data_IF_334409608994
#
_entry.id   IF_334409608994
#
_cell.length_a   1.000
_cell.length_b   1.000
_cell.length_c   1.000
_cell.angle_alpha   90.00
_cell.angle_beta   90.00
_cell.angle_gamma   90.00
#
_symmetry.space_group_name_H-M   'P 1'
#
loop_
_entity.id
_entity.type
_entity.pdbx_description
1 polymer ?
#
# COMPACT_ATOMS: atom_id res chain seq x y z
N UNK A 1 -2.34 22.76 5.30
CA UNK A 1 -1.36 21.97 5.92
C UNK A 1 -1.39 21.68 7.59
N UNK A 2 -0.98 22.78 8.07
CA UNK A 2 -0.73 22.62 9.56
C UNK A 2 -2.03 22.29 10.39
N UNK A 3 -3.20 23.16 9.55
CA UNK A 3 -4.79 22.32 10.21
C UNK A 3 -4.87 21.00 9.98
N UNK A 4 -4.45 20.44 9.07
CA UNK A 4 -4.92 18.64 9.10
C UNK A 4 -4.05 17.97 10.03
N UNK A 5 -2.59 18.64 10.45
CA UNK A 5 -1.62 17.71 11.47
C UNK A 5 -2.57 18.40 13.02
N UNK A 6 -3.19 19.18 13.17
CA UNK A 6 -3.47 19.45 14.63
C UNK A 6 -5.18 18.76 14.42
N UNK A 7 -5.48 18.70 13.56
CA UNK A 7 -6.74 17.36 13.43
C UNK A 7 -6.17 15.86 13.52
N UNK A 8 -5.16 15.54 12.93
CA UNK A 8 -4.17 14.38 13.64
C UNK A 8 -3.95 14.18 15.10
N UNK A 9 -3.11 15.37 15.60
CA UNK A 9 -3.06 15.29 17.02
C UNK A 9 -3.64 15.65 18.21
N UNK A 10 -5.10 15.76 17.88
CA UNK A 10 -6.53 16.01 18.11
C UNK A 10 -6.87 14.40 18.49
N UNK A 11 -6.93 13.58 17.41
CA UNK A 11 -7.42 12.20 17.22
C UNK A 11 -6.92 10.89 17.59
N UNK A 12 -4.99 11.31 17.51
CA UNK A 12 -4.30 10.25 18.07
C UNK A 12 -3.11 10.71 19.17
N UNK A 13 -3.13 11.65 19.28
CA UNK A 13 -2.20 11.88 20.34
C UNK A 13 -2.97 13.12 20.87
N UNK A 14 -3.62 12.43 22.58
CA UNK A 14 -4.26 13.22 23.49
C UNK A 14 -3.15 13.82 24.17
N UNK A 15 -2.04 13.79 24.00
CA UNK A 15 -1.36 14.21 25.64
C UNK A 15 -0.92 15.74 24.79
N UNK A 16 -1.26 16.23 23.27
CA UNK A 16 -0.71 17.31 22.01
C UNK A 16 -1.43 18.34 23.05
N UNK A 17 -2.69 17.98 23.64
CA UNK A 17 -3.75 19.11 24.63
C UNK A 17 -4.41 20.08 23.56
N UNK A 18 -4.71 19.35 22.15
CA UNK A 18 -5.92 19.96 21.28
C UNK A 18 -7.28 19.57 21.51
N UNK A 19 -7.97 20.85 22.14
CA UNK A 19 -9.10 20.78 22.36
C UNK A 19 -10.10 20.50 21.21
N UNK A 20 -11.26 20.04 21.46
CA UNK A 20 -12.48 19.26 20.45
C UNK A 20 -12.77 20.52 20.00
N UNK A 21 -12.96 21.75 20.28
CA UNK A 21 -13.09 22.98 19.83
C UNK A 21 -12.37 23.56 18.77
N UNK A 22 -11.12 23.54 19.13
CA UNK A 22 -9.95 23.45 18.24
C UNK A 22 -9.65 23.09 17.22
N UNK A 23 -9.80 21.45 17.34
CA UNK A 23 -10.05 20.02 16.27
C UNK A 23 -10.83 20.85 15.48
N UNK A 24 -12.01 21.16 15.73
CA UNK A 24 -13.33 21.82 15.12
C UNK A 24 -12.83 22.47 13.65
N UNK A 25 -12.07 23.51 14.40
CA UNK A 25 -12.12 24.72 13.41
C UNK A 25 -10.90 24.86 12.43
N UNK A 26 -9.64 23.90 12.82
CA UNK A 26 -8.87 23.76 12.10
C UNK A 26 -9.35 21.81 11.34
N UNK A 27 -10.39 21.35 11.67
CA UNK A 27 -10.71 21.03 10.77
C UNK A 27 -11.11 21.56 8.99
N UNK A 28 -12.34 22.63 10.09
CA UNK A 28 -13.30 23.48 9.04
C UNK A 28 -12.20 23.82 8.07
N UNK A 29 -11.30 24.93 8.60
CA UNK A 29 -9.72 25.50 7.98
C UNK A 29 -9.22 24.61 6.97
N UNK A 30 -9.08 23.41 7.30
CA UNK A 30 -8.46 22.18 6.70
C UNK A 30 -9.38 21.74 5.19
N UNK A 31 -10.38 21.75 5.55
CA UNK A 31 -11.59 21.30 4.48
C UNK A 31 -12.18 22.45 3.27
N UNK A 32 -11.64 23.78 4.12
CA UNK A 32 -11.79 25.02 3.15
C UNK A 32 -10.52 24.88 2.58
N UNK A 33 -9.60 24.78 2.65
CA UNK A 33 -7.96 24.28 2.19
C UNK A 33 -7.96 23.37 0.78
N UNK A 34 -9.36 22.89 0.61
CA UNK A 34 -10.02 21.58 -0.02
C UNK A 34 -10.63 21.99 -1.43
N UNK A 35 -10.83 23.81 -1.03
CA UNK A 35 -11.73 24.82 -2.12
C UNK A 35 -11.24 24.88 -3.83
N UNK A 36 -10.12 24.20 -3.86
CA UNK A 36 -9.84 24.24 -5.79
C UNK A 36 -9.83 22.65 -6.40
N UNK A 37 -10.03 21.27 -5.03
CA UNK A 37 -9.93 20.49 -5.45
C UNK A 37 -11.31 19.61 -4.80
N UNK A 38 -12.12 19.91 -5.87
CA UNK A 38 -14.07 19.46 -5.12
C UNK A 38 -14.06 18.36 -5.63
N UNK A 39 -13.21 17.23 -5.81
CA UNK A 39 -13.01 15.94 -6.21
C UNK A 39 -12.25 15.27 -4.23
N UNK A 40 -11.07 15.64 -4.13
CA UNK A 40 -10.87 15.31 -2.97
C UNK A 40 -11.41 16.00 -1.40
N UNK A 41 -11.86 16.65 -1.95
CA UNK A 41 -13.17 17.32 -0.47
C UNK A 41 -13.93 16.95 0.06
N UNK A 42 -14.86 16.52 -1.66
CA UNK A 42 -16.24 15.34 -1.68
C UNK A 42 -15.45 14.42 -1.29
N UNK A 43 -14.92 13.18 -1.44
CA UNK A 43 -14.16 12.36 -1.03
C UNK A 43 -13.80 12.20 0.41
N UNK A 44 -13.62 13.69 1.22
CA UNK A 44 -13.21 13.68 2.43
C UNK A 44 -14.16 13.31 3.33
N UNK A 45 -15.22 14.13 2.35
CA UNK A 45 -16.81 14.44 3.60
C UNK A 45 -17.63 13.11 3.22
N UNK A 46 -17.75 12.59 1.95
CA UNK A 46 -18.06 10.99 2.21
C UNK A 46 -17.14 10.18 3.11
N UNK A 47 -16.22 10.19 3.36
CA UNK A 47 -15.32 9.65 4.57
C UNK A 47 -15.94 10.23 5.56
N UNK A 48 -16.21 11.01 6.17
CA UNK A 48 -16.56 12.18 7.21
C UNK A 48 -18.06 11.30 7.49
N UNK A 49 -18.61 11.34 6.60
CA UNK A 49 -20.17 11.22 6.86
C UNK A 49 -21.02 10.06 6.87
N UNK A 50 -20.04 9.23 6.60
CA UNK A 50 -20.22 7.51 6.63
C UNK A 50 -20.10 7.16 8.19
N UNK A 51 -21.91 6.85 8.52
CA UNK A 51 -21.37 5.90 10.16
C UNK A 51 -21.06 5.06 10.34
N UNK A 52 -20.08 4.10 9.62
CA UNK A 52 -19.10 3.13 9.80
C UNK A 52 -18.02 3.72 9.34
N UNK A 53 -17.75 4.44 10.12
CA UNK A 53 -16.28 4.55 10.22
C UNK A 53 -15.56 4.29 11.42
N UNK A 54 -15.01 2.90 10.91
CA UNK A 54 -14.54 2.82 12.14
C UNK A 54 -13.49 3.86 12.30
N UNK A 55 -13.35 4.76 13.72
CA UNK A 55 -13.56 6.12 14.39
C UNK A 55 -11.63 6.96 13.90
N UNK A 56 -11.16 6.63 13.06
CA UNK A 56 -9.60 7.12 12.73
C UNK A 56 -9.91 7.48 10.98
N UNK A 57 -10.19 6.87 10.35
CA UNK A 57 -10.09 6.95 8.86
C UNK A 57 -10.18 8.81 8.50
N UNK A 58 -11.16 9.69 9.02
CA UNK A 58 -11.50 10.88 8.55
C UNK A 58 -10.37 11.91 8.92
N UNK A 59 -9.92 11.57 9.77
CA UNK A 59 -8.57 12.66 10.40
C UNK A 59 -6.98 12.14 9.45
N UNK A 60 -7.36 11.00 9.04
CA UNK A 60 -6.34 10.44 7.92
C UNK A 60 -5.89 10.52 6.64
N UNK A 61 -7.39 10.70 6.14
CA UNK A 61 -7.95 11.15 4.54
C UNK A 61 -7.71 12.49 4.76
N UNK A 62 -8.14 13.32 5.82
CA UNK A 62 -7.98 14.52 5.87
C UNK A 62 -6.39 15.03 6.05
N UNK A 63 -5.48 14.58 6.52
CA UNK A 63 -4.47 14.50 6.22
C UNK A 63 -3.48 14.68 4.75
N UNK A 64 -3.78 13.51 4.21
CA UNK A 64 -3.57 12.99 2.76
C UNK A 64 -3.65 13.77 1.97
N UNK A 65 -5.52 14.20 1.74
CA UNK A 65 -5.49 15.19 0.46
C UNK A 65 -4.58 16.44 1.03
N UNK A 66 -4.99 16.61 2.30
CA UNK A 66 -3.85 18.21 2.14
C UNK A 66 -2.17 18.08 2.26
N UNK A 67 -1.73 16.62 2.15
CA UNK A 67 -0.20 16.68 1.45
C UNK A 67 -0.31 16.26 -0.39
N UNK A 68 -1.20 16.07 -0.95
CA UNK A 68 -1.45 15.59 -2.34
C UNK A 68 -1.94 17.24 -2.56
N UNK A 69 -2.28 17.70 -2.24
CA UNK A 69 -3.31 19.43 -2.86
C UNK A 69 -1.16 20.39 -2.34
N UNK A 70 -0.72 20.28 -1.30
CA UNK A 70 0.61 20.50 -1.34
C UNK A 70 1.69 20.37 -2.03
N UNK A 71 1.56 19.24 -3.39
CA UNK A 71 2.43 19.19 -4.33
C UNK A 71 3.77 18.58 -3.56
N UNK A 72 3.38 16.91 -3.33
CA UNK A 72 3.74 15.57 -3.21
C UNK A 72 4.07 15.44 -4.65
N UNK A 73 4.95 14.86 -4.69
CA UNK A 73 5.58 14.75 -6.03
C UNK A 73 6.35 13.35 -6.37
N UNK A 74 6.23 12.31 -5.39
CA UNK A 74 7.24 11.26 -5.43
C UNK A 74 8.55 11.26 -5.80
N UNK A 75 9.21 12.39 -5.74
CA UNK A 75 10.74 12.35 -6.15
C UNK A 75 11.72 12.30 -5.18
N UNK A 76 11.00 12.68 -3.81
CA UNK A 76 11.58 12.47 -2.73
C UNK A 76 12.75 13.71 -2.66
N UNK A 77 12.58 14.73 -3.46
CA UNK A 77 13.17 15.78 -3.53
C UNK A 77 12.72 16.91 -2.46
N UNK A 78 11.00 17.12 -2.72
CA UNK A 78 10.96 18.21 -2.06
C UNK A 78 10.09 17.36 -0.97
N UNK A 79 10.34 18.58 0.65
CA UNK A 79 10.05 18.12 1.83
C UNK A 79 9.45 16.46 2.38
N UNK A 80 9.77 15.26 3.22
CA UNK A 80 8.79 14.32 2.95
C UNK A 80 7.64 14.50 4.02
N UNK A 81 6.78 15.12 3.66
CA UNK A 81 5.59 15.45 4.52
C UNK A 81 5.14 14.15 4.60
N UNK A 82 5.22 13.39 4.30
CA UNK A 82 4.43 11.65 4.79
C UNK A 82 5.89 11.01 5.45
N UNK A 83 5.43 11.01 6.93
CA UNK A 83 6.04 10.93 7.97
C UNK A 83 5.98 9.36 7.90
N UNK A 84 6.55 8.67 8.29
CA UNK A 84 6.43 7.00 8.15
C UNK A 84 5.78 6.96 9.53
N UNK A 85 6.34 8.12 10.67
CA UNK A 85 5.35 7.61 11.82
C UNK A 85 3.54 7.19 11.39
N UNK A 86 3.06 8.08 10.77
CA UNK A 86 1.96 7.73 10.69
C UNK A 86 1.74 6.29 10.79
N UNK A 87 2.27 5.89 9.49
CA UNK A 87 1.84 4.15 9.65
C UNK A 87 2.45 3.21 10.70
N UNK A 88 3.40 3.88 11.29
CA UNK A 88 3.89 3.28 12.33
C UNK A 88 2.87 3.17 13.48
N UNK A 89 2.53 4.14 13.55
CA UNK A 89 1.48 4.49 14.61
C UNK A 89 0.14 3.82 14.60
N UNK A 90 -0.48 4.29 13.04
CA UNK A 90 -1.72 4.04 12.90
C UNK A 90 -2.12 2.65 12.55
N UNK A 91 -1.47 2.15 11.29
CA UNK A 91 -1.57 0.74 11.05
C UNK A 91 -2.65 0.61 10.02
N UNK A 92 -3.01 -0.43 10.20
CA UNK A 92 -4.38 -0.49 9.12
C UNK A 92 -5.25 0.45 8.85
N UNK A 93 -5.45 1.96 9.91
CA UNK A 93 -6.17 2.99 9.25
C UNK A 93 -5.57 3.78 8.28
N UNK A 94 -3.85 4.02 8.09
CA UNK A 94 -3.38 5.18 7.40
C UNK A 94 -2.88 3.79 6.64
N UNK A 95 -3.03 2.40 6.18
CA UNK A 95 -2.96 1.97 5.12
C UNK A 95 -3.82 1.91 4.17
N UNK A 96 -4.88 2.15 4.79
CA UNK A 96 -6.03 2.19 3.90
C UNK A 96 -6.37 3.38 3.37
N UNK A 97 -6.62 4.34 5.01
CA UNK A 97 -6.98 5.87 4.26
C UNK A 97 -5.47 6.51 3.23
N UNK A 98 -4.06 5.88 2.83
CA UNK A 98 -3.32 6.62 2.27
C UNK A 98 -2.84 5.36 0.68
N UNK A 99 -3.72 4.28 0.90
CA UNK A 99 -3.73 3.24 -0.10
C UNK A 99 -4.73 3.64 -1.51
N UNK A 100 -5.14 2.86 -2.55
CA UNK A 100 -6.25 3.29 -3.71
C UNK A 100 -7.33 3.88 -2.95
N UNK A 101 -7.39 5.23 -3.64
CA UNK A 101 -8.34 6.00 -3.03
C UNK A 101 -9.76 6.42 -4.60
N UNK A 102 -9.00 6.95 -5.86
CA UNK A 102 -9.60 7.54 -6.97
C UNK A 102 -9.68 7.10 -8.32
N UNK A 103 -9.40 5.90 -7.99
CA UNK A 103 -9.77 4.67 -9.37
C UNK A 103 -9.16 5.31 -10.49
N UNK A 104 -7.82 6.33 -10.45
CA UNK A 104 -7.29 7.08 -11.22
C UNK A 104 -6.06 7.42 -11.23
N UNK A 105 -5.45 8.37 -12.26
CA UNK A 105 -3.96 8.82 -12.35
C UNK A 105 -3.73 8.95 -11.36
N UNK A 106 -4.69 9.77 -10.24
CA UNK A 106 -4.37 10.54 -8.93
C UNK A 106 -3.36 9.57 -7.99
N UNK A 107 -4.33 8.16 -8.19
CA UNK A 107 -3.42 7.11 -7.31
C UNK A 107 -2.16 7.09 -7.13
N UNK A 108 -1.50 7.28 -8.21
CA UNK A 108 -0.03 6.90 -8.78
C UNK A 108 0.69 8.36 -7.73
N UNK A 109 -0.22 8.89 -7.21
CA UNK A 109 0.58 10.12 -6.64
C UNK A 109 0.42 10.03 -5.23
N UNK A 110 -0.08 8.59 -4.50
CA UNK A 110 -0.46 8.82 -2.96
C UNK A 110 1.13 8.97 -2.20
N UNK A 111 0.72 10.18 -1.30
CA UNK A 111 1.50 10.31 -0.14
C UNK A 111 1.91 9.55 0.54
N UNK A 112 2.85 8.70 0.70
CA UNK A 112 3.59 7.38 0.66
C UNK A 112 4.87 7.43 1.63
N UNK A 113 5.29 7.32 2.57
CA UNK A 113 6.80 7.50 2.77
C UNK A 113 7.46 6.22 1.82
N UNK A 114 8.69 6.19 1.41
CA UNK A 114 9.59 4.74 0.86
C UNK A 114 9.15 3.34 1.85
N UNK A 115 9.15 2.42 1.44
CA UNK A 115 9.12 1.36 2.01
C UNK A 115 10.98 1.54 3.05
N UNK A 116 11.25 0.78 4.17
CA UNK A 116 12.19 1.14 5.28
C UNK A 116 12.96 0.20 4.81
N UNK A 117 14.42 0.57 4.58
CA UNK A 117 15.41 -0.23 4.68
C UNK A 117 15.38 -1.09 2.91
N UNK A 118 16.01 -2.02 2.96
CA UNK A 118 16.61 -2.48 1.44
C UNK A 118 16.33 -3.83 1.09
N UNK A 119 14.95 -4.01 1.74
CA UNK A 119 14.17 -5.77 1.14
C UNK A 119 14.14 -5.98 0.03
N UNK A 120 13.45 -4.78 -0.76
CA UNK A 120 13.09 -4.88 -2.04
C UNK A 120 14.21 -4.34 -3.14
N UNK A 121 15.18 -3.97 -2.65
CA UNK A 121 16.32 -3.57 -3.06
C UNK A 121 17.23 -4.68 -3.27
N UNK A 122 17.01 -5.87 -3.07
CA UNK A 122 18.02 -7.52 -2.87
C UNK A 122 18.08 -8.13 -4.21
N UNK A 123 18.75 -8.65 -4.69
CA UNK A 123 19.07 -9.43 -5.73
C UNK A 123 17.54 -10.33 -5.88
N UNK A 124 17.57 -10.90 -5.18
CA UNK A 124 16.09 -12.08 -4.84
C UNK A 124 15.21 -11.62 -5.44
N UNK A 125 14.93 -10.28 -4.60
CA UNK A 125 13.48 -9.42 -4.89
C UNK A 125 13.71 -8.82 -5.83
N UNK A 126 14.52 -8.37 -6.55
CA UNK A 126 14.75 -7.65 -7.96
C UNK A 126 14.50 -8.76 -9.01
N UNK A 127 15.11 -10.07 -9.14
CA UNK A 127 15.22 -11.16 -9.97
C UNK A 127 13.26 -11.76 -9.86
N UNK A 128 12.60 -11.69 -8.37
CA UNK A 128 11.23 -11.70 -8.60
C UNK A 128 10.00 -10.86 -9.49
N UNK A 129 10.61 -9.73 -9.37
CA UNK A 129 10.19 -8.88 -10.12
C UNK A 129 10.29 -8.40 -11.65
N UNK A 130 11.42 -9.19 -11.24
CA UNK A 130 11.97 -9.15 -13.21
C UNK A 130 11.42 -10.20 -13.92
N UNK A 131 11.26 -11.62 -13.09
CA UNK A 131 10.27 -12.72 -13.76
C UNK A 131 8.83 -12.05 -14.00
N UNK A 132 7.86 -11.16 -12.77
CA UNK A 132 6.78 -11.43 -13.30
C UNK A 132 6.37 -9.87 -14.01
N UNK A 133 7.62 -9.34 -14.59
CA UNK A 133 7.42 -7.80 -15.11
C UNK A 133 6.57 -8.17 -16.95
N UNK A 134 7.13 -9.11 -17.94
CA UNK A 134 6.46 -9.29 -18.95
C UNK A 134 5.00 -9.52 -18.69
N UNK A 135 4.70 -10.33 -18.32
CA UNK A 135 3.15 -10.56 -18.03
C UNK A 135 2.33 -9.34 -17.29
N UNK A 136 2.99 -8.99 -15.78
CA UNK A 136 1.73 -7.29 -15.89
C UNK A 136 2.44 -6.40 -16.72
N UNK A 137 3.26 -6.45 -17.98
CA UNK A 137 3.32 -5.41 -19.05
C UNK A 137 2.34 -5.82 -19.82
N UNK A 138 1.90 -6.72 -20.30
CA UNK A 138 0.98 -7.06 -20.97
C UNK A 138 -0.50 -6.56 -20.34
N UNK A 139 -0.53 -7.32 -19.09
CA UNK A 139 -1.74 -6.79 -18.59
C UNK A 139 -2.04 -4.92 -18.35
N UNK A 140 -0.64 -4.60 -18.56
CA UNK A 140 -1.19 -3.02 -17.72
C UNK A 140 -1.39 -2.52 -19.30
N UNK A 141 -1.42 -2.98 -20.86
CA UNK A 141 -1.85 -2.55 -21.88
C UNK A 141 -3.29 -1.80 -22.07
N UNK A 142 -4.03 -2.95 -21.40
CA UNK A 142 -5.32 -2.27 -21.57
C UNK A 142 -6.09 -2.06 -20.02
N UNK A 143 -5.35 -1.99 -19.30
CA UNK A 143 -5.99 -1.47 -17.82
C UNK A 143 -6.21 -0.05 -17.70
N UNK A 144 -6.44 0.88 -18.67
CA UNK A 144 -6.44 1.99 -18.58
C UNK A 144 -6.05 3.01 -17.29
N UNK A 145 -6.87 4.09 -17.20
CA UNK A 145 -6.14 4.84 -15.55
C UNK A 145 -6.38 4.21 -14.30
N UNK A 146 -6.75 3.02 -13.98
CA UNK A 146 -7.71 2.42 -13.33
C UNK A 146 -6.35 1.09 -12.41
N UNK A 147 -5.31 1.10 -13.42
CA UNK A 147 -4.13 0.12 -12.57
C UNK A 147 -3.28 0.88 -11.91
N UNK A 148 -3.37 2.48 -11.62
CA UNK A 148 -2.60 3.62 -10.91
C UNK A 148 -3.31 3.10 -9.37
N UNK A 149 -4.25 2.81 -8.96
CA UNK A 149 -5.27 2.25 -7.85
C UNK A 149 -4.40 0.72 -7.37
N UNK A 150 -4.09 0.34 -8.23
CA UNK A 150 -3.39 -1.56 -8.17
C UNK A 150 -1.93 -0.68 -7.75
N UNK A 151 -1.16 0.00 -8.84
CA UNK A 151 -0.20 0.38 -7.85
C UNK A 151 0.27 1.09 -6.71
N UNK A 152 -0.89 1.99 -6.43
CA UNK A 152 -0.80 2.43 -5.16
C UNK A 152 -0.82 1.44 -3.68
N UNK A 153 -1.86 -0.04 -4.08
CA UNK A 153 -1.85 -0.72 -3.25
C UNK A 153 -0.68 -1.87 -3.32
N UNK A 154 0.04 -1.94 -4.32
CA UNK A 154 0.94 -2.70 -3.95
C UNK A 154 2.67 -1.81 -3.24
N UNK A 155 2.94 -0.47 -3.83
CA UNK A 155 3.54 0.32 -3.10
C UNK A 155 2.90 0.71 -1.44
N UNK A 156 2.07 0.73 -1.27
CA UNK A 156 1.13 0.42 0.15
C UNK A 156 1.61 -1.17 1.11
N UNK A 157 1.79 -2.15 0.32
CA UNK A 157 2.03 -3.50 0.71
C UNK A 157 3.39 -3.52 0.83
N UNK A 158 4.17 -2.67 -0.08
CA UNK A 158 5.58 -2.96 0.42
C UNK A 158 5.76 -2.61 1.22
N UNK A 159 5.92 -1.09 1.44
CA UNK A 159 5.64 0.04 2.47
C UNK A 159 4.91 -0.84 4.19
N UNK A 160 4.34 -1.64 3.98
CA UNK A 160 3.84 -2.33 5.12
C UNK A 160 4.80 -3.50 5.49
N UNK A 161 5.28 -4.17 4.27
CA UNK A 161 6.11 -5.55 4.35
C UNK A 161 7.30 -5.07 5.50
N UNK A 162 7.78 -3.88 5.12
CA UNK A 162 8.94 -3.00 5.25
C UNK A 162 8.81 -2.55 6.74
N UNK A 163 7.63 -2.11 7.04
CA UNK A 163 7.35 -0.78 8.71
C UNK A 163 6.82 -1.79 9.57
N UNK A 164 5.76 -2.52 9.30
CA UNK A 164 4.96 -3.39 9.83
C UNK A 164 5.03 -4.74 9.59
N UNK A 165 6.06 -5.46 9.57
CA UNK A 165 6.19 -6.88 8.58
C UNK A 165 5.50 -8.19 10.02
N UNK A 166 5.28 -7.51 11.23
CA UNK A 166 4.52 -8.44 12.11
C UNK A 166 2.89 -8.53 12.24
N UNK A 167 2.08 -7.61 10.87
CA UNK A 167 0.95 -7.87 10.58
C UNK A 167 1.32 -9.07 9.50
N UNK A 168 1.75 -9.73 8.73
CA UNK A 168 1.90 -10.30 8.20
C UNK A 168 1.71 -11.69 9.06
N UNK A 169 1.81 -11.84 10.12
CA UNK A 169 1.88 -12.91 11.23
C UNK A 169 -0.10 -13.31 11.36
N UNK A 170 -0.56 -12.21 11.27
CA UNK A 170 -2.09 -12.21 11.49
C UNK A 170 -3.05 -13.17 10.49
N UNK A 171 -4.30 -13.49 10.47
CA UNK A 171 -4.93 -14.69 9.38
C UNK A 171 -5.10 -13.79 8.69
N UNK A 172 -5.01 -14.34 6.63
CA UNK A 172 -5.20 -13.83 6.04
C UNK A 172 -6.86 -13.61 5.59
N UNK A 173 -7.11 -12.37 4.77
CA UNK A 173 -8.46 -12.71 4.46
C UNK A 173 -8.61 -13.46 3.55
N UNK A 174 -9.75 -14.26 3.07
CA UNK A 174 -10.16 -15.47 2.11
C UNK A 174 -9.29 -14.94 0.42
N UNK A 175 -9.29 -13.65 0.31
CA UNK A 175 -9.07 -13.38 -1.14
C UNK A 175 -7.41 -13.69 -1.35
N UNK A 176 -6.73 -13.15 -0.26
CA UNK A 176 -5.07 -12.91 0.13
C UNK A 176 -4.93 -14.58 0.53
N UNK A 177 -5.48 -15.46 0.89
CA UNK A 177 -5.16 -16.53 1.55
C UNK A 177 -5.17 -17.59 0.90
N UNK A 178 -5.31 -17.77 -0.86
CA UNK A 178 -5.35 -18.44 -2.05
C UNK A 178 -3.88 -18.80 -2.03
N UNK A 179 -3.61 -19.79 -2.64
CA UNK A 179 -2.24 -20.40 -3.08
C UNK A 179 -1.53 -19.79 -4.47
N UNK A 180 -1.10 -18.93 -4.72
CA UNK A 180 -0.74 -17.86 -5.89
C UNK A 180 0.55 -18.73 -6.47
N UNK A 181 1.43 -19.94 -5.72
CA UNK A 181 1.92 -20.80 -6.70
C UNK A 181 1.06 -21.41 -7.21
N UNK A 182 0.18 -22.01 -6.32
CA UNK A 182 -1.03 -23.17 -7.22
C UNK A 182 -1.20 -22.47 -7.99
N UNK A 183 -2.13 -21.04 -8.17
CA UNK A 183 -2.63 -20.30 -9.17
C UNK A 183 -1.72 -20.37 -10.59
N UNK A 184 -0.75 -20.08 -10.04
CA UNK A 184 0.39 -20.15 -11.23
C UNK A 184 1.03 -21.15 -11.81
N UNK A 185 0.69 -22.59 -11.42
CA UNK A 185 1.14 -23.83 -11.68
C UNK A 185 -0.51 -23.94 -12.51
N UNK A 186 -1.35 -23.44 -11.88
CA UNK A 186 -2.64 -24.42 -12.83
C UNK A 186 -3.09 -23.59 -13.92
N UNK A 187 -2.72 -21.74 -14.49
CA UNK A 187 -2.94 -21.19 -15.35
C UNK A 187 -2.74 -22.14 -16.45
N UNK A 188 -3.92 -21.84 -17.43
CA UNK A 188 -3.63 -23.07 -18.55
C UNK A 188 -3.89 -21.95 -19.89
N UNK A 189 -3.96 -21.15 -19.94
CA UNK A 189 -3.61 -19.69 -21.13
C UNK A 189 -2.56 -20.00 -21.44
N UNK A 190 -1.45 -20.72 -22.01
CA UNK A 190 -0.24 -20.50 -22.49
C UNK A 190 -0.21 -19.42 -23.26
N UNK A 191 -0.71 -18.69 -24.26
CA UNK A 191 -0.64 -17.51 -24.78
C UNK A 191 -0.85 -16.16 -24.09
N UNK A 192 -1.50 -16.20 -23.38
CA UNK A 192 -1.95 -14.81 -22.33
C UNK A 192 -0.42 -15.31 -20.99
N UNK A 193 0.16 -15.91 -20.45
CA UNK A 193 1.14 -16.28 -20.27
C UNK A 193 2.17 -17.62 -19.85
N UNK A 194 3.10 -17.10 -21.41
CA UNK A 194 4.18 -18.52 -21.60
C UNK A 194 4.32 -19.41 -20.43
N UNK A 195 4.58 -20.58 -20.29
CA UNK A 195 4.95 -21.66 -19.47
C UNK A 195 6.25 -21.10 -18.58
N UNK A 196 7.03 -20.71 -19.46
CA UNK A 196 8.93 -20.42 -19.14
C UNK A 196 8.48 -19.53 -18.55
N UNK A 197 7.65 -17.99 -18.56
CA UNK A 197 7.28 -17.23 -17.88
C UNK A 197 7.40 -17.65 -16.79
N UNK A 198 6.10 -18.29 -16.11
CA UNK A 198 5.08 -19.20 -15.05
C UNK A 198 6.26 -19.67 -14.48
N UNK A 199 7.30 -20.32 -14.85
CA UNK A 199 8.48 -21.38 -14.36
C UNK A 199 9.46 -20.69 -13.50
N UNK A 200 10.21 -19.33 -14.40
CA UNK A 200 10.69 -17.89 -14.11
C UNK A 200 10.30 -17.52 -12.67
N UNK A 201 9.14 -17.14 -12.80
CA UNK A 201 8.74 -16.72 -11.47
C UNK A 201 8.12 -17.92 -10.23
N UNK A 202 7.74 -18.78 -10.69
CA UNK A 202 7.85 -20.29 -9.38
C UNK A 202 9.51 -20.21 -8.84
N UNK A 203 9.99 -20.39 -9.88
CA UNK A 203 11.98 -20.70 -8.95
C UNK A 203 12.46 -19.18 -8.61
N UNK A 204 11.98 -17.91 -8.50
CA UNK A 204 12.43 -17.24 -7.54
C UNK A 204 11.29 -17.10 -6.28
N UNK A 205 10.22 -17.76 -5.92
CA UNK A 205 9.80 -17.35 -4.57
C UNK A 205 10.65 -17.64 -3.61
N UNK A 206 11.08 -19.43 -3.65
CA UNK A 206 12.14 -19.48 -2.88
C UNK A 206 13.37 -18.87 -2.23
N UNK A 207 13.84 -18.47 -3.35
CA UNK A 207 15.26 -17.00 -2.81
C UNK A 207 14.59 -15.76 -2.34
N UNK A 208 13.35 -15.42 -2.45
CA UNK A 208 12.42 -14.26 -1.95
C UNK A 208 12.16 -14.31 -0.85
N UNK A 209 11.71 -15.22 -0.40
CA UNK A 209 10.98 -15.99 0.91
C UNK A 209 12.72 -16.09 2.03
N UNK A 210 13.36 -16.51 1.46
CA UNK A 210 14.69 -16.45 2.36
C UNK A 210 15.46 -15.18 2.72
N UNK A 211 15.79 -14.26 1.37
CA UNK A 211 16.02 -13.31 1.57
C UNK A 211 15.37 -12.13 2.52
N UNK A 212 13.69 -12.21 2.86
CA UNK A 212 13.20 -11.76 3.28
C UNK A 212 12.87 -12.68 5.11
N UNK A 213 13.02 -13.31 5.11
CA UNK A 213 13.46 -14.42 6.30
C UNK A 213 15.06 -13.60 7.39
N UNK A 214 15.87 -14.04 6.11
CA UNK A 214 16.80 -13.34 6.95
C UNK A 214 16.91 -11.94 7.04
N UNK A 215 16.38 -10.56 6.16
CA UNK A 215 16.46 -9.55 6.59
C UNK A 215 15.29 -8.89 7.95
N UNK A 216 14.15 -9.73 7.72
CA UNK A 216 13.44 -9.99 9.25
C UNK A 216 13.88 -10.33 10.32
N UNK A 217 15.04 -10.93 10.32
CA UNK A 217 16.21 -11.14 11.54
C UNK A 217 17.28 -9.95 11.52
N UNK A 218 17.53 -9.90 10.83
CA UNK A 218 18.47 -8.96 11.04
C UNK A 218 17.90 -7.24 11.48
N UNK A 219 17.02 -7.08 10.22
CA UNK A 219 16.78 -5.40 10.32
C UNK A 219 15.54 -5.28 11.06
N UNK A 220 14.41 -6.24 11.96
CA UNK A 220 13.01 -6.07 12.36
C UNK A 220 13.03 -7.42 13.53
N UNK A 221 14.40 -7.88 13.90
CA UNK A 221 14.58 -8.64 15.36
C UNK A 221 13.66 -9.78 15.26
N UNK A 222 12.93 -9.93 14.53
CA UNK A 222 12.19 -11.26 14.16
C UNK A 222 12.94 -12.65 15.21
N UNK A 223 12.52 -13.49 15.42
CA UNK A 223 12.80 -15.25 16.09
C UNK A 223 12.52 -15.53 14.36
N UNK A 224 13.42 -16.85 14.74
CA UNK A 224 13.67 -17.42 13.32
C UNK A 224 12.50 -17.96 12.53
N UNK A 225 11.36 -18.42 13.82
CA UNK A 225 10.25 -18.80 13.06
C UNK A 225 9.17 -18.22 12.78
N UNK A 226 9.10 -17.18 13.37
CA UNK A 226 8.31 -15.76 13.02
C UNK A 226 8.76 -15.41 11.84
N UNK A 227 10.36 -15.19 11.76
CA UNK A 227 10.95 -14.50 10.43
C UNK A 227 10.21 -15.44 9.58
N UNK A 228 10.38 -16.82 9.30
CA UNK A 228 10.21 -17.36 8.09
C UNK A 228 8.75 -17.42 7.80
N UNK A 229 7.65 -17.54 8.75
CA UNK A 229 6.84 -17.85 8.33
C UNK A 229 5.84 -16.01 8.22
N UNK A 230 6.39 -15.05 8.30
CA UNK A 230 6.30 -13.77 7.72
C UNK A 230 6.84 -13.35 6.47
N UNK A 231 8.18 -14.01 6.17
CA UNK A 231 8.60 -13.96 5.02
C UNK A 231 7.84 -14.19 3.84
N UNK A 232 7.32 -15.77 4.52
CA UNK A 232 6.26 -16.77 3.51
C UNK A 232 5.06 -16.00 3.20
N UNK A 233 4.50 -15.43 4.01
CA UNK A 233 2.85 -14.43 4.25
C UNK A 233 2.70 -12.76 3.52
N UNK A 234 4.42 -12.85 3.63
CA UNK A 234 5.00 -10.87 2.35
C UNK A 234 4.48 -11.50 1.33
N UNK A 235 5.44 -12.45 0.80
CA UNK A 235 6.02 -13.57 -0.37
C UNK A 235 4.65 -13.97 -0.82
N UNK A 236 3.33 -14.25 -0.36
CA UNK A 236 2.62 -14.38 -0.77
C UNK A 236 1.68 -13.64 -1.14
N UNK A 237 1.20 -12.63 -0.15
CA UNK A 237 0.54 -11.63 -0.46
C UNK A 237 1.24 -10.86 -1.54
N UNK A 238 2.83 -10.42 -1.69
CA UNK A 238 2.94 -9.97 -2.87
C UNK A 238 2.59 -9.91 -4.07
N UNK A 239 2.84 -11.94 -4.50
CA UNK A 239 2.15 -12.32 -5.82
C UNK A 239 1.00 -12.43 -5.73
N UNK A 240 0.06 -12.74 -5.14
CA UNK A 240 -1.71 -12.31 -4.83
C UNK A 240 -2.20 -11.45 -5.67
N UNK A 241 -1.68 -10.12 -5.13
CA UNK A 241 -1.78 -8.92 -5.34
C UNK A 241 -1.61 -8.85 -6.71
N UNK A 242 -0.64 -8.93 -7.28
CA UNK A 242 -0.12 -9.09 -8.61
C UNK A 242 -0.77 -9.66 -9.58
N UNK A 243 -0.97 -11.18 -8.88
CA UNK A 243 -2.01 -12.14 -9.91
C UNK A 243 -3.89 -11.67 -9.87
N UNK A 244 -4.11 -11.20 -8.90
CA UNK A 244 -5.72 -10.86 -9.36
C UNK A 244 -5.37 -9.52 -10.38
N UNK A 245 -4.40 -8.41 -10.42
CA UNK A 245 -4.47 -7.53 -11.56
C UNK A 245 -4.28 -8.54 -12.66
N UNK A 246 -3.49 -9.48 -12.96
CA UNK A 246 -2.98 -10.14 -14.05
C UNK A 246 -4.06 -10.98 -14.53
N UNK A 247 -4.66 -11.47 -13.74
CA UNK A 247 -6.31 -12.48 -14.28
C UNK A 247 -7.24 -11.51 -14.64
N UNK A 248 -7.71 -10.39 -13.71
CA UNK A 248 -8.81 -9.75 -14.48
C UNK A 248 -8.79 -8.72 -15.55
N UNK A 249 -7.10 -8.57 -15.80
CA UNK A 249 -6.54 -7.78 -17.39
C UNK A 249 -6.17 -8.87 -18.12
N UNK A 250 -5.89 -10.27 -18.08
CA UNK A 250 -5.76 -11.12 -19.00
C UNK A 250 -6.50 -12.63 -19.44
N UNK A 251 -7.38 -12.90 -18.08
CA UNK A 251 -8.57 -13.75 -18.39
C UNK A 251 -10.18 -13.20 -19.27
N UNK A 252 -9.85 -12.00 -19.31
CA UNK A 252 -11.04 -11.41 -19.99
C UNK A 252 -10.62 -11.35 -21.66
N UNK A 253 -11.32 -12.85 -21.96
CA UNK A 253 -11.81 -12.80 -23.44
C UNK A 253 -13.62 -13.50 -23.59
#
# INVERSE_FOLDING_TARGET
>A
MASAWLVYLHAFEPKAGITADEARQRRDAAVDGLSGDDYARELYLDTESKKYSQDDNAPLTLLRMLIERAGYDGSGSARPYVHCFVFARQGDAAYRAFGPLYGSSRDGQAPICRPQGDLFERPEWKRLRAAMAPVLDRATRDSGTIRYGYFAGWDIQELRSTLSPRDFLKPLSPQRAGDAAKQITDWDDDKAWPVKERNAVLAALDPARRATAAWLRTERGFGDAEAAAAAARIVQSWLSERLGFVDENLSGD
#
